data_IF_763429830205
#
_entry.id   IF_763429830205
#
_cell.length_a   1.000
_cell.length_b   1.000
_cell.length_c   1.000
_cell.angle_alpha   90.00
_cell.angle_beta   90.00
_cell.angle_gamma   90.00
#
_symmetry.space_group_name_H-M   'P 1'
#
loop_
_entity.id
_entity.type
_entity.pdbx_description
1 polymer ?
#
# COMPACT_ATOMS: atom_id res chain seq x y z
N UNK A 1 -13.62 6.27 8.01
CA UNK A 1 -12.73 7.63 7.93
C UNK A 1 -12.07 7.61 6.41
N UNK A 2 -12.61 8.63 6.04
CA UNK A 2 -11.53 9.16 4.23
C UNK A 2 -10.70 9.97 4.96
N UNK A 3 -9.43 9.98 4.06
CA UNK A 3 -8.78 11.27 3.65
C UNK A 3 -8.92 12.48 3.15
N UNK A 4 -9.94 12.76 2.84
CA UNK A 4 -10.43 13.22 1.79
C UNK A 4 -9.79 14.30 0.57
N UNK A 5 -8.26 13.19 0.00
CA UNK A 5 -7.74 13.12 -0.76
C UNK A 5 -8.57 11.94 -2.24
N UNK A 6 -8.01 13.09 -3.23
CA UNK A 6 -8.75 12.43 -4.64
C UNK A 6 -7.77 12.26 -5.39
N UNK A 7 -6.78 11.08 -5.58
CA UNK A 7 -5.74 10.47 -5.94
C UNK A 7 -6.83 10.42 -7.65
N UNK A 8 -5.50 10.32 -8.75
CA UNK A 8 -5.65 9.66 -10.02
C UNK A 8 -5.25 9.09 -10.11
N UNK A 9 -5.82 7.56 -10.82
CA UNK A 9 -5.03 6.39 -11.18
C UNK A 9 -3.89 6.49 -12.70
N UNK A 10 -2.30 6.54 -12.12
CA UNK A 10 -1.29 6.76 -13.15
C UNK A 10 -1.30 5.80 -14.41
N UNK A 11 -0.46 5.54 -15.22
CA UNK A 11 -0.36 4.23 -16.08
C UNK A 11 0.14 3.01 -15.28
N UNK A 12 -0.73 1.90 -15.21
CA UNK A 12 -0.35 0.99 -14.96
C UNK A 12 1.12 0.10 -15.87
N UNK A 13 2.08 0.10 -14.48
CA UNK A 13 3.25 -1.11 -15.68
C UNK A 13 3.52 -2.06 -14.60
N UNK A 14 4.86 -2.60 -15.30
CA UNK A 14 5.41 -3.60 -14.49
C UNK A 14 7.28 -3.09 -14.21
N UNK A 15 7.12 -3.53 -13.12
CA UNK A 15 8.68 -3.39 -12.64
C UNK A 15 9.64 -4.77 -12.29
N UNK A 16 10.51 -4.66 -12.34
CA UNK A 16 11.47 -5.59 -12.04
C UNK A 16 12.21 -5.51 -10.87
N UNK A 17 12.20 -7.19 -10.38
CA UNK A 17 12.68 -6.64 -9.01
C UNK A 17 14.57 -7.27 -9.25
N UNK A 18 15.11 -6.81 -8.26
CA UNK A 18 15.25 -5.92 -7.17
C UNK A 18 14.16 -4.13 -7.42
N UNK A 19 13.72 -3.78 -6.76
CA UNK A 19 13.27 -2.25 -7.37
C UNK A 19 13.54 -1.17 -5.92
N UNK A 20 13.29 0.07 -5.76
CA UNK A 20 13.47 0.69 -5.22
C UNK A 20 12.26 0.84 -4.36
N UNK A 21 12.17 1.15 -2.94
CA UNK A 21 10.79 1.72 -2.24
C UNK A 21 11.23 2.92 -1.97
N UNK A 22 10.31 3.94 -1.49
CA UNK A 22 10.18 5.11 -1.13
C UNK A 22 10.30 4.92 0.38
N UNK A 23 10.58 6.14 0.99
CA UNK A 23 11.11 6.20 2.50
C UNK A 23 9.94 5.91 3.36
N UNK A 24 8.67 5.46 3.19
CA UNK A 24 7.99 4.56 3.74
C UNK A 24 7.46 3.35 2.99
N UNK A 25 7.02 2.25 3.39
CA UNK A 25 6.63 1.18 2.75
C UNK A 25 5.97 0.25 3.62
N UNK A 26 4.57 0.01 3.37
CA UNK A 26 3.87 -0.70 4.12
C UNK A 26 3.25 -2.23 3.23
N UNK A 27 4.11 -3.39 3.97
CA UNK A 27 3.72 -4.77 3.61
C UNK A 27 2.30 -5.37 3.50
N UNK A 28 1.73 -5.91 3.27
CA UNK A 28 0.45 -6.84 3.06
C UNK A 28 0.64 -8.14 2.47
N UNK A 29 0.78 -9.36 3.09
CA UNK A 29 0.31 -10.54 2.51
C UNK A 29 -0.43 -11.01 1.78
N UNK A 30 -0.46 -11.46 1.20
CA UNK A 30 -2.08 -11.96 0.72
C UNK A 30 -1.85 -13.92 0.38
N UNK A 31 -2.75 -14.51 1.42
CA UNK A 31 -2.98 -15.68 1.53
C UNK A 31 -4.36 -15.65 1.09
N UNK A 32 -4.45 -17.62 0.50
CA UNK A 32 -5.62 -18.10 0.67
C UNK A 32 -5.74 -19.14 -1.12
N UNK A 33 -6.54 -18.51 -1.88
CA UNK A 33 -6.90 -18.79 -3.30
C UNK A 33 -5.36 -17.91 -3.96
N UNK A 34 -5.53 -16.76 -3.80
CA UNK A 34 -4.59 -15.98 -4.48
C UNK A 34 -3.10 -15.93 -3.31
N UNK A 35 -2.27 -16.24 -3.49
CA UNK A 35 -0.71 -16.22 -2.64
C UNK A 35 0.33 -14.70 -3.19
N UNK A 36 0.39 -14.19 -2.47
CA UNK A 36 1.40 -13.08 -2.94
C UNK A 36 1.59 -11.74 -2.00
N UNK A 37 1.77 -10.86 -2.43
CA UNK A 37 2.01 -9.35 -1.19
C UNK A 37 1.39 -7.97 -1.97
N UNK A 38 0.85 -6.89 -0.92
CA UNK A 38 0.90 -5.79 -1.73
C UNK A 38 1.60 -4.81 -0.94
N UNK A 39 2.05 -4.05 -1.53
CA UNK A 39 3.34 -3.26 -1.15
C UNK A 39 2.76 -1.83 -1.50
N UNK A 40 2.41 -1.24 -0.58
CA UNK A 40 2.35 0.67 -0.37
C UNK A 40 3.43 1.03 -0.31
N UNK A 41 3.92 2.14 -1.63
CA UNK A 41 5.25 2.46 -1.03
C UNK A 41 5.15 4.49 -1.26
N UNK A 42 5.50 5.11 -1.03
CA UNK A 42 5.18 6.65 -0.43
C UNK A 42 6.35 6.99 0.51
N UNK A 43 6.51 8.45 -0.02
CA UNK A 43 7.00 9.30 1.08
C UNK A 43 6.70 9.76 2.52
N UNK A 44 7.65 9.95 3.24
CA UNK A 44 7.70 10.04 4.56
C UNK A 44 6.34 11.17 4.71
N UNK A 45 6.72 12.25 4.29
CA UNK A 45 5.47 13.64 4.33
C UNK A 45 4.10 13.04 4.21
N UNK A 46 4.26 12.77 2.59
CA UNK A 46 3.05 11.93 1.94
C UNK A 46 1.99 11.16 3.46
N UNK A 47 2.91 9.87 4.08
CA UNK A 47 2.12 9.13 4.99
C UNK A 47 1.82 9.95 6.10
N UNK A 48 2.83 11.10 6.86
CA UNK A 48 2.09 11.94 7.78
C UNK A 48 1.33 12.40 7.51
N UNK A 49 1.17 13.62 6.10
CA UNK A 49 -0.08 13.88 5.39
C UNK A 49 -1.58 12.87 5.96
N UNK A 50 -1.49 12.03 5.13
CA UNK A 50 -2.56 10.87 5.05
C UNK A 50 -2.98 10.50 6.91
N UNK A 51 -2.00 10.14 7.79
CA UNK A 51 -2.45 9.86 8.68
C UNK A 51 -3.12 11.13 9.71
N UNK A 52 -2.77 12.37 9.36
CA UNK A 52 -2.98 13.40 9.68
C UNK A 52 -4.72 13.84 9.60
N UNK A 53 -4.73 13.63 8.53
CA UNK A 53 -6.36 13.62 7.61
C UNK A 53 -7.63 12.23 8.49
N UNK A 54 -6.55 11.31 8.60
CA UNK A 54 -7.15 10.44 8.84
C UNK A 54 -7.73 10.24 10.63
N UNK A 55 -6.81 11.23 11.87
CA UNK A 55 -6.90 11.32 12.71
C UNK A 55 -7.28 13.04 12.84
N UNK A 56 -8.57 13.16 11.91
CA UNK A 56 -9.16 14.36 12.29
C UNK A 56 -8.40 15.24 11.69
N UNK A 57 -7.73 16.05 11.52
CA UNK A 57 -6.37 17.15 11.23
C UNK A 57 -6.23 17.68 12.55
N UNK A 58 -5.59 15.98 13.17
CA UNK A 58 -4.32 16.29 14.41
C UNK A 58 -2.62 16.79 13.16
N UNK A 59 -2.12 17.26 13.84
CA UNK A 59 -0.57 17.62 13.46
C UNK A 59 0.27 16.16 13.57
N UNK A 60 0.31 15.66 12.24
CA UNK A 60 1.46 14.47 12.56
C UNK A 60 2.87 14.97 11.45
N UNK A 61 4.00 15.63 12.86
CA UNK A 61 5.18 15.59 12.30
C UNK A 61 6.26 14.73 11.98
N UNK A 62 5.84 13.80 12.52
CA UNK A 62 6.63 12.15 12.43
C UNK A 62 6.03 10.99 12.13
N UNK A 63 5.90 10.18 12.10
CA UNK A 63 5.05 8.93 12.01
C UNK A 63 5.33 8.21 12.48
N UNK A 64 5.08 8.28 13.95
CA UNK A 64 5.08 7.82 15.30
C UNK A 64 3.88 6.65 15.49
N UNK A 65 3.43 5.85 16.56
CA UNK A 65 2.73 4.93 16.19
C UNK A 65 1.19 4.57 16.26
N UNK A 66 0.92 6.24 16.82
CA UNK A 66 -0.39 6.59 16.23
C UNK A 66 -0.36 6.66 14.57
N UNK A 67 0.29 7.36 14.18
CA UNK A 67 0.47 7.69 12.72
C UNK A 67 0.36 6.46 11.76
N UNK A 68 1.59 5.20 12.31
CA UNK A 68 1.78 4.12 11.88
C UNK A 68 0.06 3.10 11.51
N UNK A 69 -0.53 3.41 12.82
CA UNK A 69 -1.79 2.80 12.65
C UNK A 69 -2.87 3.30 12.43
N UNK A 70 -2.66 4.72 11.79
CA UNK A 70 -3.57 5.27 10.80
C UNK A 70 -3.79 4.62 9.38
N UNK A 71 -2.50 4.65 8.90
CA UNK A 71 -1.96 4.07 7.78
C UNK A 71 -1.84 2.49 7.34
N UNK A 72 -1.92 2.18 8.38
CA UNK A 72 -2.40 0.30 8.38
C UNK A 72 -4.28 0.03 8.25
N UNK A 73 -4.30 1.44 9.13
CA UNK A 73 -5.96 0.90 9.21
C UNK A 73 -6.52 1.76 7.62
N UNK A 74 -5.23 2.82 6.74
CA UNK A 74 -6.01 2.91 5.21
C UNK A 74 -5.64 1.73 4.62
N UNK A 75 -4.40 1.39 4.46
CA UNK A 75 -4.15 -0.09 3.61
C UNK A 75 -5.27 -1.18 4.33
N UNK A 76 -5.60 -1.25 5.57
CA UNK A 76 -6.84 -2.32 5.46
C UNK A 76 -7.83 -2.09 4.79
N UNK A 77 -8.32 -1.17 5.25
CA UNK A 77 -9.64 -0.43 4.41
C UNK A 77 -9.49 -0.52 2.75
N UNK A 78 -8.57 -0.42 1.99
CA UNK A 78 -8.37 -1.18 0.95
C UNK A 78 -8.05 -2.02 0.24
N UNK A 79 -7.15 -2.67 1.31
CA UNK A 79 -7.31 -4.35 0.84
C UNK A 79 -8.81 -5.29 1.53
N UNK A 80 -9.03 -4.82 2.20
CA UNK A 80 -10.48 -5.16 2.53
C UNK A 80 -11.67 -5.30 1.83
N UNK A 81 -11.72 -4.18 1.27
CA UNK A 81 -12.56 -3.88 0.15
C UNK A 81 -12.53 -4.69 -0.98
N UNK A 82 -10.71 -5.04 -1.80
CA UNK A 82 -10.26 -5.62 -2.79
C UNK A 82 -11.01 -7.30 -2.22
N UNK A 83 -10.37 -7.76 -1.14
CA UNK A 83 -11.26 -8.77 -0.51
C UNK A 83 -12.61 -9.02 -0.83
N UNK A 84 -13.19 -8.29 -0.30
CA UNK A 84 -14.50 -8.45 -0.43
C UNK A 84 -15.51 -8.24 -1.74
N UNK A 85 -14.52 -7.67 -2.71
CA UNK A 85 -14.70 -7.71 -4.33
C UNK A 85 -14.40 -8.95 -5.07
N UNK A 86 -13.08 -9.45 -4.78
CA UNK A 86 -13.03 -11.24 -5.15
C UNK A 86 -13.73 -11.99 -4.47
N UNK A 87 -14.11 -11.58 -3.01
CA UNK A 87 -15.61 -12.79 -2.25
C UNK A 87 -16.61 -13.10 -3.13
N UNK A 88 -17.30 -11.76 -3.96
CA UNK A 88 -18.19 -11.57 -4.79
C UNK A 88 -18.06 -12.54 -6.10
N UNK A 89 -16.75 -12.42 -6.82
CA UNK A 89 -16.14 -13.80 -7.71
C UNK A 89 -16.12 -14.78 -7.28
N UNK A 90 -16.45 -15.49 -5.93
CA UNK A 90 -16.10 -16.74 -5.45
C UNK A 90 -14.59 -16.60 -5.33
N UNK A 91 -13.62 -16.07 -5.16
CA UNK A 91 -12.22 -16.00 -4.89
C UNK A 91 -12.44 -15.48 -3.46
N UNK A 92 -11.57 -16.78 -2.63
CA UNK A 92 -11.47 -15.78 -1.20
C UNK A 92 -9.60 -15.60 -0.92
N UNK A 93 -10.04 -14.60 -0.38
CA UNK A 93 -8.78 -13.97 -0.17
C UNK A 93 -8.09 -13.84 1.53
N UNK A 94 -7.39 -13.96 2.20
CA UNK A 94 -7.15 -13.44 3.47
C UNK A 94 -5.56 -12.37 3.30
N UNK A 95 -5.97 -11.54 4.30
CA UNK A 95 -4.89 -10.82 4.48
C UNK A 95 -4.49 -10.73 5.95
N UNK A 96 -3.05 -10.38 6.10
CA UNK A 96 -2.19 -9.98 6.91
C UNK A 96 -2.00 -8.85 7.73
N UNK A 97 -1.65 -8.70 8.84
CA UNK A 97 -1.68 -7.54 9.72
C UNK A 97 -0.48 -6.79 8.64
N UNK A 98 -0.69 -5.32 8.36
CA UNK A 98 -0.18 -4.26 7.58
C UNK A 98 1.76 -4.58 8.74
N UNK A 99 2.83 -4.40 7.77
CA UNK A 99 4.21 -3.97 8.98
C UNK A 99 4.72 -2.91 7.89
N UNK A 100 5.37 -2.09 8.46
CA UNK A 100 5.78 -0.88 8.32
C UNK A 100 7.19 -0.72 8.00
N UNK A 101 8.17 -0.46 6.96
CA UNK A 101 9.28 -0.07 6.78
C UNK A 101 9.37 1.43 6.83
N UNK A 102 9.99 2.08 7.56
CA UNK A 102 10.85 3.40 7.38
C UNK A 102 12.24 3.55 6.95
N UNK A 103 12.80 4.36 5.83
CA UNK A 103 14.58 4.62 6.12
C UNK A 103 14.72 4.84 4.33
N UNK A 104 15.58 5.42 4.16
CA UNK A 104 16.14 5.85 3.16
C UNK A 104 16.63 5.45 2.01
N UNK A 105 16.91 4.20 2.06
CA UNK A 105 17.22 3.31 0.48
C UNK A 105 16.38 1.70 0.77
N UNK A 106 14.86 1.85 1.10
CA UNK A 106 14.31 0.44 0.95
C UNK A 106 14.52 0.18 -0.06
N UNK A 107 15.01 -1.46 -0.50
CA UNK A 107 15.07 -2.10 -1.17
C UNK A 107 14.02 -3.58 -1.21
N UNK A 108 13.22 -3.88 -2.48
CA UNK A 108 12.10 -5.12 -2.13
C UNK A 108 12.58 -5.71 -3.40
N UNK A 109 12.92 -6.93 -2.86
CA UNK A 109 12.97 -7.99 -3.42
C UNK A 109 11.96 -9.45 -3.57
N UNK A 110 10.49 -8.87 -4.18
CA UNK A 110 9.88 -9.89 -4.28
C UNK A 110 9.65 -11.47 -4.82
N UNK A 111 8.77 -12.72 -4.50
CA UNK A 111 9.64 -13.64 -4.62
C UNK A 111 8.83 -13.69 -6.23
N UNK A 112 8.30 -13.55 -7.00
CA UNK A 112 8.11 -12.84 -8.33
C UNK A 112 9.06 -11.61 -9.15
N UNK A 113 9.52 -12.23 -10.32
CA UNK A 113 10.76 -11.13 -10.54
C UNK A 113 9.87 -9.95 -11.21
N UNK A 114 8.66 -10.67 -11.31
CA UNK A 114 7.32 -9.55 -12.25
C UNK A 114 6.53 -8.44 -11.31
N UNK A 115 6.30 -7.79 -11.15
CA UNK A 115 5.66 -6.95 -9.96
C UNK A 115 4.57 -5.88 -10.77
N UNK A 116 3.16 -6.09 -10.60
CA UNK A 116 2.36 -4.90 -11.29
C UNK A 116 2.43 -3.55 -10.04
N UNK A 117 2.61 -2.62 -10.58
CA UNK A 117 2.82 -1.36 -9.63
C UNK A 117 1.66 -0.85 -10.41
N UNK A 118 0.74 -0.25 -9.65
CA UNK A 118 -0.53 0.89 -10.06
C UNK A 118 -0.10 2.16 -9.51
N UNK A 119 0.06 3.09 -9.85
CA UNK A 119 0.58 4.79 -9.23
C UNK A 119 -0.52 5.14 -8.69
N UNK A 120 -0.87 5.80 -8.00
CA UNK A 120 -1.85 6.89 -7.34
C UNK A 120 -1.14 8.38 -7.60
N UNK A 121 -1.74 9.20 -8.22
CA UNK A 121 -1.01 10.22 -8.54
C UNK A 121 -2.11 11.28 -7.36
N UNK A 122 -1.46 12.45 -6.42
CA UNK A 122 -1.88 13.55 -6.04
C UNK A 122 -1.98 14.83 -7.12
N UNK A 123 -2.54 15.52 -7.00
CA UNK A 123 -2.54 17.61 -7.49
C UNK A 123 -1.36 17.64 -7.36
N UNK A 124 -0.34 17.79 -6.04
CA UNK A 124 0.22 18.21 -5.27
C UNK A 124 1.85 17.54 -5.89
N UNK A 125 1.87 16.55 -6.67
CA UNK A 125 2.99 16.41 -6.95
C UNK A 125 3.33 14.86 -6.33
N UNK A 126 2.75 14.53 -4.88
CA UNK A 126 2.82 13.53 -4.39
C UNK A 126 2.15 11.84 -4.75
N UNK A 127 3.08 10.72 -4.99
CA UNK A 127 2.40 9.44 -5.14
C UNK A 127 2.18 8.35 -4.15
N UNK A 128 1.79 7.47 -4.57
CA UNK A 128 1.41 6.60 -3.63
C UNK A 128 1.78 5.15 -4.80
N UNK A 129 2.82 4.43 -4.85
CA UNK A 129 2.87 3.20 -5.35
C UNK A 129 2.32 2.20 -5.02
N UNK A 130 1.54 1.44 -5.49
CA UNK A 130 0.68 0.11 -5.05
C UNK A 130 1.19 -0.85 -5.73
N UNK A 131 2.13 -1.69 -5.36
CA UNK A 131 2.75 -3.09 -5.71
C UNK A 131 2.40 -4.37 -5.60
N UNK A 132 1.86 -4.96 -6.46
CA UNK A 132 0.99 -5.73 -6.71
C UNK A 132 2.05 -7.35 -6.92
N UNK A 133 2.18 -8.23 -5.90
CA UNK A 133 3.20 -9.68 -6.49
C UNK A 133 1.91 -10.61 -6.48
N UNK A 134 1.54 -11.36 -7.23
CA UNK A 134 0.79 -12.45 -7.07
C UNK A 134 1.55 -13.84 -7.64
N UNK A 135 0.63 -15.14 -7.22
CA UNK A 135 1.14 -16.43 -7.95
C UNK A 135 -0.68 -17.07 -7.88
N UNK A 136 -1.17 -17.81 -8.58
CA UNK A 136 -2.41 -18.00 -8.60
C UNK A 136 -2.02 -19.77 -8.37
N UNK A 137 -2.71 -19.89 -7.45
CA UNK A 137 -2.23 -21.35 -7.01
C UNK A 137 -2.98 -22.22 -8.28
N UNK A 138 -2.32 -23.41 -9.08
CA UNK A 138 -2.32 -23.72 -10.08
C UNK A 138 -2.82 -24.97 -9.45
#
# INVERSE_FOLDING_TARGET
>A
MTTGLSPTVGEIHIKQAPYKGNNTVIFIGLTGQIHGSVTFSLKNELACKLASSMMGGMAVPELGEMGKSAISELCNMILGNTASVFYKNHITVDITPPTIFTGDNIELTPTQAEVVCVPLHFDNGDSIEIDINYKEKV
#
